data_IF_634253708440
#
_entry.id   IF_634253708440
#
_cell.length_a   1.000
_cell.length_b   1.000
_cell.length_c   1.000
_cell.angle_alpha   90.00
_cell.angle_beta   90.00
_cell.angle_gamma   90.00
#
_symmetry.space_group_name_H-M   'P 1'
#
loop_
_entity.id
_entity.type
_entity.pdbx_description
1 polymer ?
#
# COMPACT_ATOMS: atom_id res chain seq x y z
N UNK A 1 -7.98 2.38 -1.31
CA UNK A 1 -7.30 3.15 -0.31
C UNK A 1 -7.91 4.86 -1.18
N UNK A 2 -8.34 6.01 -0.31
CA UNK A 2 -8.66 7.52 -0.47
C UNK A 2 -7.65 8.56 -0.33
N UNK A 3 -7.27 9.47 -0.79
CA UNK A 3 -6.70 10.50 -0.16
C UNK A 3 -7.08 11.72 -0.80
N UNK A 4 -7.03 13.00 -0.40
CA UNK A 4 -7.64 14.09 -0.89
C UNK A 4 -6.54 15.03 -0.71
N UNK A 5 -5.88 16.37 -1.80
CA UNK A 5 -5.33 17.17 -1.66
C UNK A 5 -5.82 18.47 -2.08
N UNK A 6 -5.37 19.82 -1.38
CA UNK A 6 -6.29 20.94 -1.97
C UNK A 6 -4.98 21.67 -1.93
N UNK A 7 -5.30 22.38 -3.06
CA UNK A 7 -4.07 23.34 -3.85
C UNK A 7 -3.76 24.29 -2.93
N UNK A 8 -2.88 25.05 -2.39
CA UNK A 8 -2.95 26.23 -1.24
C UNK A 8 -3.22 27.34 -2.49
N UNK A 9 -2.63 27.44 -3.53
CA UNK A 9 -3.36 28.96 -4.40
C UNK A 9 -4.50 29.16 -5.62
N UNK A 10 -4.89 28.04 -5.94
CA UNK A 10 -6.37 27.61 -6.86
C UNK A 10 -7.57 27.41 -5.52
N UNK A 11 -7.21 27.03 -4.47
CA UNK A 11 -7.95 26.39 -3.63
C UNK A 11 -8.52 24.83 -4.25
N UNK A 12 -8.13 24.88 -5.27
CA UNK A 12 -8.31 23.62 -5.98
C UNK A 12 -8.94 21.90 -5.40
N UNK A 13 -9.68 21.17 -5.04
CA UNK A 13 -9.62 19.95 -4.54
C UNK A 13 -9.14 18.75 -5.79
N UNK A 14 -8.72 18.02 -5.35
CA UNK A 14 -8.32 17.01 -6.45
C UNK A 14 -8.45 15.58 -5.40
N UNK A 15 -9.09 14.57 -5.46
CA UNK A 15 -9.51 13.49 -4.66
C UNK A 15 -8.60 11.85 -5.61
N UNK A 16 -8.70 11.35 -4.36
CA UNK A 16 -7.76 9.99 -5.27
C UNK A 16 -8.63 8.76 -4.73
N UNK A 17 -8.46 7.77 -5.60
CA UNK A 17 -9.35 6.30 -5.77
C UNK A 17 -8.68 5.30 -5.94
N UNK A 18 -7.97 4.35 -5.03
CA UNK A 18 -6.98 3.11 -5.60
C UNK A 18 -7.93 2.10 -5.03
N UNK A 19 -7.94 1.48 -6.39
CA UNK A 19 -9.12 0.03 -5.72
C UNK A 19 -7.58 -1.24 -5.68
N UNK A 20 -7.27 -1.85 -4.80
CA UNK A 20 -6.72 -2.85 -5.02
C UNK A 20 -7.29 -4.43 -4.61
N UNK A 21 -7.19 -5.60 -5.02
CA UNK A 21 -7.42 -6.93 -4.76
C UNK A 21 -7.36 -7.43 -4.07
N UNK A 22 -8.68 -8.10 -3.16
CA UNK A 22 -8.37 -8.23 -1.95
C UNK A 22 -7.74 -9.45 -1.84
N UNK A 23 -6.95 -9.71 -1.81
CA UNK A 23 -6.02 -10.90 -0.78
C UNK A 23 -6.67 -11.37 0.70
N UNK A 24 -7.21 -13.07 -0.27
CA UNK A 24 -8.02 -13.61 1.31
C UNK A 24 -6.79 -13.92 2.40
N UNK A 25 -7.99 -13.71 3.68
CA UNK A 25 -7.35 -13.54 5.03
C UNK A 25 -6.84 -12.76 5.93
N UNK A 26 -6.67 -13.14 7.15
CA UNK A 26 -6.81 -11.98 8.31
C UNK A 26 -5.11 -11.70 8.41
N UNK A 27 -4.65 -11.04 8.62
CA UNK A 27 -3.62 -9.77 8.31
C UNK A 27 -3.27 -8.43 9.66
N UNK A 28 -2.93 -8.78 10.00
CA UNK A 28 -2.20 -7.87 11.42
C UNK A 28 -1.34 -6.47 10.78
N UNK A 29 -0.69 -5.61 11.44
CA UNK A 29 -0.03 -4.51 11.21
C UNK A 29 -0.41 -4.00 10.07
N UNK A 30 -0.77 -4.52 8.62
CA UNK A 30 -0.97 -3.84 7.46
C UNK A 30 -1.30 -2.37 7.86
N UNK A 31 -2.44 -1.72 8.45
CA UNK A 31 -2.45 0.00 8.93
C UNK A 31 -1.54 0.61 9.40
N UNK A 32 -0.18 -0.28 9.76
CA UNK A 32 1.06 0.90 10.44
C UNK A 32 1.68 0.44 9.42
N UNK A 33 1.74 -0.13 8.83
CA UNK A 33 2.77 -0.66 7.24
C UNK A 33 2.50 0.31 6.25
N UNK A 34 1.15 0.56 6.05
CA UNK A 34 0.16 1.38 5.15
C UNK A 34 0.58 3.00 5.55
N UNK A 35 0.59 3.09 6.91
CA UNK A 35 0.92 4.54 7.21
C UNK A 35 2.09 5.01 6.86
N UNK A 36 3.48 3.77 7.68
CA UNK A 36 4.62 4.20 7.29
C UNK A 36 5.33 4.67 5.84
N UNK A 37 4.37 3.70 5.04
CA UNK A 37 5.00 3.68 3.52
C UNK A 37 4.56 4.98 3.12
N UNK A 38 2.99 4.88 2.97
CA UNK A 38 2.42 6.57 2.44
C UNK A 38 2.99 8.08 3.37
N UNK A 39 3.90 8.36 4.47
CA UNK A 39 4.43 8.91 4.58
C UNK A 39 5.64 9.15 4.21
N UNK A 40 6.22 7.68 3.87
CA UNK A 40 7.66 7.90 3.71
C UNK A 40 7.51 8.53 1.89
N UNK A 41 7.26 7.92 1.40
CA UNK A 41 6.96 8.14 0.25
C UNK A 41 6.03 9.50 -0.09
N UNK A 42 5.17 9.66 0.49
CA UNK A 42 4.45 11.36 0.78
C UNK A 42 5.58 12.43 0.92
N UNK A 43 6.91 12.11 1.64
CA UNK A 43 7.58 13.39 2.11
C UNK A 43 8.51 13.63 0.67
N UNK A 44 8.51 12.02 -0.34
CA UNK A 44 9.85 12.03 -1.39
C UNK A 44 8.73 12.52 -1.97
N UNK A 45 7.37 12.23 -2.68
CA UNK A 45 6.73 12.50 -3.85
C UNK A 45 5.35 12.83 -3.66
N UNK A 46 4.53 13.17 -4.60
CA UNK A 46 3.39 13.47 -4.18
C UNK A 46 2.51 12.59 -4.01
N UNK A 47 1.44 13.12 -3.36
CA UNK A 47 0.02 11.67 -2.90
C UNK A 47 -0.72 11.26 -3.67
N UNK A 48 -0.34 10.94 -4.70
CA UNK A 48 -1.07 10.23 -5.99
C UNK A 48 0.02 9.27 -6.43
N UNK A 49 1.53 9.29 -6.25
CA UNK A 49 2.78 8.63 -6.58
C UNK A 49 2.79 8.15 -5.26
N UNK A 50 2.68 8.20 -4.14
CA UNK A 50 2.66 7.74 -2.51
C UNK A 50 1.99 6.82 -2.37
N UNK A 51 0.23 7.03 -3.22
CA UNK A 51 -0.67 6.18 -2.92
C UNK A 51 -0.02 4.96 -4.03
N UNK A 52 0.61 5.50 -4.83
CA UNK A 52 1.06 3.75 -6.01
C UNK A 52 1.95 2.98 -5.41
N UNK A 53 2.80 3.69 -4.74
CA UNK A 53 3.71 3.25 -4.25
C UNK A 53 3.15 2.12 -3.08
N UNK A 54 2.87 2.70 -1.95
CA UNK A 54 2.29 2.12 -1.23
C UNK A 54 1.22 1.02 -1.29
N UNK A 55 0.30 1.41 -2.35
CA UNK A 55 -0.44 -0.18 -2.57
C UNK A 55 -0.07 -1.46 -3.22
N UNK A 56 1.13 -0.98 -4.11
CA UNK A 56 2.45 -1.74 -4.89
C UNK A 56 3.17 -2.43 -3.82
N UNK A 57 3.45 -1.82 -2.56
CA UNK A 57 4.17 -2.42 -1.64
C UNK A 57 3.41 -3.32 -0.88
N UNK A 58 2.27 -3.05 -0.31
CA UNK A 58 0.86 -3.58 0.41
C UNK A 58 0.84 -5.23 -0.34
N UNK A 59 0.80 -4.84 -1.55
CA UNK A 59 -0.09 -5.95 -2.23
C UNK A 59 1.10 -6.99 -2.56
N UNK A 60 2.61 -6.43 -2.57
CA UNK A 60 3.78 -7.90 -2.59
C UNK A 60 3.78 -8.28 -1.14
N UNK A 61 3.61 -7.58 -0.05
CA UNK A 61 4.16 -7.77 0.86
C UNK A 61 3.20 -8.97 1.83
N UNK A 62 1.52 -8.80 1.27
CA UNK A 62 0.56 -9.50 1.73
C UNK A 62 0.25 -10.80 0.88
N UNK A 63 0.59 -11.16 -0.40
CA UNK A 63 1.00 -12.07 -1.08
C UNK A 63 2.42 -13.00 -0.79
N UNK A 64 3.30 -11.78 -0.63
CA UNK A 64 4.35 -12.80 -0.13
C UNK A 64 4.15 -13.57 1.54
N UNK A 65 3.61 -12.80 2.16
CA UNK A 65 3.04 -13.49 3.50
C UNK A 65 2.37 -14.49 3.65
N UNK A 66 0.99 -14.42 2.68
CA UNK A 66 0.37 -15.76 2.14
C UNK A 66 0.89 -16.80 1.69
N UNK A 67 1.66 -16.82 0.70
CA UNK A 67 2.95 -17.87 0.16
C UNK A 67 3.37 -18.27 1.07
N UNK A 68 4.04 -17.72 1.82
CA UNK A 68 5.19 -18.51 2.55
C UNK A 68 4.30 -19.16 3.89
N UNK A 69 2.80 -18.84 4.35
CA UNK A 69 2.33 -19.34 4.91
C UNK A 69 2.04 -20.61 4.41
N UNK A 70 1.84 -20.80 3.11
CA UNK A 70 0.42 -21.64 2.38
C UNK A 70 1.98 -23.00 2.15
N UNK A 71 2.73 -22.45 1.34
CA UNK A 71 3.87 -23.63 2.04
C UNK A 71 4.90 -24.38 3.67
N UNK A 72 4.17 -23.29 4.12
CA UNK A 72 4.64 -24.02 5.52
C UNK A 72 3.61 -24.22 6.20
N UNK A 73 2.64 -24.82 6.68
CA UNK A 73 1.42 -25.50 7.05
C UNK A 73 1.95 -25.52 8.51
N UNK A 74 3.23 -25.80 9.06
CA UNK A 74 3.52 -26.22 10.05
C UNK A 74 3.41 -25.05 11.13
N UNK A 75 3.70 -23.96 10.68
CA UNK A 75 4.06 -22.39 11.41
C UNK A 75 2.38 -21.45 11.75
N UNK A 76 2.12 -21.28 12.76
CA UNK A 76 1.00 -21.15 13.37
C UNK A 76 0.73 -19.38 12.40
N UNK A 77 -0.63 -19.58 12.35
CA UNK A 77 -1.10 -18.43 11.62
C UNK A 77 -2.14 -17.64 11.80
N UNK A 78 -2.19 -17.58 13.24
CA UNK A 78 -3.02 -16.75 13.61
C UNK A 78 -2.98 -15.75 14.67
N UNK A 79 -2.87 -14.28 13.74
CA UNK A 79 -2.14 -13.77 12.35
C UNK A 79 -1.53 -14.02 11.97
N UNK A 80 -0.92 -14.25 10.84
CA UNK A 80 0.52 -14.15 9.94
C UNK A 80 1.19 -13.16 10.10
N UNK A 81 2.37 -13.44 10.70
CA UNK A 81 3.21 -12.11 10.74
C UNK A 81 4.07 -11.52 9.37
N UNK A 82 3.70 -10.54 8.90
CA UNK A 82 4.03 -10.08 7.90
C UNK A 82 5.29 -10.08 7.51
N UNK A 83 6.10 -10.48 6.30
CA UNK A 83 6.82 -11.07 5.72
C UNK A 83 8.03 -10.20 5.19
N UNK A 84 8.13 -8.76 6.07
CA UNK A 84 8.66 -7.10 5.68
C UNK A 84 10.27 -7.65 5.39
N UNK A 85 11.19 -8.33 6.11
CA UNK A 85 12.50 -8.45 6.09
C UNK A 85 12.52 -9.23 4.54
N UNK A 86 11.67 -10.11 4.40
CA UNK A 86 11.77 -10.99 2.70
C UNK A 86 11.25 -9.86 1.88
N UNK A 87 10.38 -8.70 1.95
CA UNK A 87 9.92 -7.85 0.87
C UNK A 87 11.03 -6.51 0.87
N UNK A 88 11.59 -6.49 1.15
CA UNK A 88 12.83 -5.43 1.69
C UNK A 88 13.02 -4.82 0.12
N UNK A 89 13.32 -6.10 -1.13
CA UNK A 89 13.56 -5.09 -1.91
C UNK A 89 12.06 -4.75 -2.64
N UNK A 90 11.14 -4.65 -2.30
CA UNK A 90 9.50 -4.50 -2.95
C UNK A 90 9.39 -3.43 -2.11
N UNK A 91 9.97 -2.68 -0.81
CA UNK A 91 9.52 -1.82 -0.10
C UNK A 91 10.97 -0.81 -0.89
N UNK A 92 11.64 -0.68 -1.14
CA UNK A 92 12.78 0.19 -1.44
C UNK A 92 12.54 0.33 -2.88
N UNK A 93 12.19 -0.74 -3.64
CA UNK A 93 11.87 -0.48 -4.93
C UNK A 93 10.57 -1.11 -5.93
N UNK A 94 9.36 -0.44 -5.58
CA UNK A 94 8.01 -0.79 -5.81
C UNK A 94 7.69 -0.83 -7.07
N UNK A 95 7.54 -1.97 -6.97
CA UNK A 95 6.33 -2.15 -9.27
C UNK A 95 5.42 -1.67 -9.32
N UNK A 96 5.33 -0.20 -9.92
CA UNK A 96 3.78 0.86 -9.65
C UNK A 96 2.70 0.48 -11.04
N UNK A 97 2.57 -1.09 -10.42
CA UNK A 97 1.78 -2.09 -11.03
C UNK A 97 -0.35 -1.48 -11.26
N UNK A 98 -0.23 -0.34 -10.35
CA UNK A 98 -2.04 -0.31 -10.06
C UNK A 98 -2.41 1.16 -10.48
N UNK A 99 -3.28 1.39 -10.60
CA UNK A 99 -3.92 2.59 -11.25
C UNK A 99 -4.50 3.33 -10.12
N UNK A 100 -4.61 4.39 -10.05
CA UNK A 100 -5.44 5.74 -9.51
C UNK A 100 -5.82 6.21 -10.19
N UNK A 101 -7.77 6.33 -9.98
CA UNK A 101 -8.73 7.53 -10.31
C UNK A 101 -8.33 8.54 -9.44
N UNK A 102 -8.76 9.64 -10.59
CA UNK A 102 -8.23 10.99 -9.89
C UNK A 102 -9.61 11.79 -10.50
N UNK A 103 -10.31 12.51 -8.96
CA UNK A 103 -11.19 13.41 -9.43
C UNK A 103 -10.83 14.85 -9.22
N UNK A 104 -11.55 15.74 -9.87
CA UNK A 104 -11.22 17.02 -9.68
C UNK A 104 -12.36 17.71 -9.37
N UNK A 105 -12.59 18.25 -8.08
CA UNK A 105 -13.70 18.84 -7.46
C UNK A 105 -13.74 20.23 -8.33
N UNK A 106 -15.06 20.74 -8.72
CA UNK A 106 -15.33 22.03 -9.60
C UNK A 106 -15.47 23.34 -8.63
#
# INVERSE_FOLDING_TARGET
>A
MLASEVDKESGRRTRYRMELPLIEGNYTGTGDLTTALLMAFYTQFGVKEAMTKTGSVLQSVINRTRDYHEAHPGVPRNPPELRLIQSKRDIENPCTQYDITTWIDE
#
